data_IF_163966836006
#
_entry.id   IF_163966836006
#
_cell.length_a   1.000
_cell.length_b   1.000
_cell.length_c   1.000
_cell.angle_alpha   90.00
_cell.angle_beta   90.00
_cell.angle_gamma   90.00
#
_symmetry.space_group_name_H-M   'P 1'
#
loop_
_entity.id
_entity.type
_entity.pdbx_description
1 polymer ?
#
# COMPACT_ATOMS: atom_id res chain seq x y z
N UNK A 1 16.68 10.65 15.20
CA UNK A 1 15.46 10.20 16.32
C UNK A 1 14.61 10.37 15.32
N UNK A 2 13.97 9.53 14.39
CA UNK A 2 12.59 10.45 13.83
C UNK A 2 11.33 9.44 14.86
N UNK A 3 10.37 10.58 15.01
CA UNK A 3 9.56 10.26 15.88
C UNK A 3 8.36 9.12 15.29
N UNK A 4 8.34 7.94 16.09
CA UNK A 4 7.63 6.98 15.36
C UNK A 4 5.60 7.10 15.16
N UNK A 5 5.43 8.62 15.06
CA UNK A 5 4.61 9.43 15.51
C UNK A 5 4.21 10.69 14.07
N UNK A 6 5.24 10.89 13.48
CA UNK A 6 5.35 11.68 12.06
C UNK A 6 4.88 10.67 10.77
N UNK A 7 3.81 10.97 10.79
CA UNK A 7 2.74 10.31 9.25
C UNK A 7 4.06 10.16 8.11
N UNK A 8 4.63 9.76 6.93
CA UNK A 8 5.51 10.21 5.84
C UNK A 8 4.62 10.95 5.03
N UNK A 9 5.37 11.78 4.18
CA UNK A 9 4.19 12.87 3.28
C UNK A 9 3.31 11.68 2.38
N UNK A 10 3.54 11.23 1.81
CA UNK A 10 2.34 10.10 1.36
C UNK A 10 1.43 9.53 2.31
N UNK A 11 1.62 9.38 3.71
CA UNK A 11 0.64 9.02 4.83
C UNK A 11 -0.25 10.21 4.88
N UNK A 12 0.39 11.34 4.84
CA UNK A 12 -0.39 12.38 5.10
C UNK A 12 -1.50 12.97 3.90
N UNK A 13 -1.06 12.87 3.04
CA UNK A 13 -1.63 13.13 1.66
C UNK A 13 -2.75 12.19 1.27
N UNK A 14 -2.53 11.10 1.75
CA UNK A 14 -3.33 9.79 1.94
C UNK A 14 -4.75 10.14 2.76
N UNK A 15 -3.92 10.87 4.49
CA UNK A 15 -5.11 11.18 5.52
C UNK A 15 -6.09 12.35 5.05
N UNK A 16 -5.51 13.35 4.24
CA UNK A 16 -6.32 14.42 3.73
C UNK A 16 -7.31 13.97 2.97
N UNK A 17 -8.37 15.20 2.60
CA UNK A 17 -9.51 15.25 2.08
C UNK A 17 -9.08 15.06 0.68
N UNK A 18 -9.67 13.96 -0.26
CA UNK A 18 -8.84 13.32 -1.23
C UNK A 18 -7.99 12.54 -1.67
N UNK A 19 -7.71 12.14 -0.37
CA UNK A 19 -6.91 10.61 -0.22
C UNK A 19 -6.95 9.66 -0.96
N UNK A 20 -8.55 9.08 -0.51
CA UNK A 20 -8.97 8.18 -1.23
C UNK A 20 -9.23 8.37 -3.01
N UNK A 21 -9.06 9.17 -3.36
CA UNK A 21 -9.11 9.40 -5.44
C UNK A 21 -7.63 9.42 -5.43
N UNK A 22 -6.59 9.62 -4.49
CA UNK A 22 -5.27 9.67 -4.34
C UNK A 22 -4.83 8.37 -4.40
N UNK A 23 -5.30 7.63 -3.33
CA UNK A 23 -4.92 5.91 -3.78
C UNK A 23 -5.24 5.36 -5.06
N UNK A 24 -6.30 5.78 -5.60
CA UNK A 24 -7.32 5.18 -6.63
C UNK A 24 -6.15 5.42 -7.86
N UNK A 25 -5.98 6.80 -7.85
CA UNK A 25 -4.86 7.09 -8.85
C UNK A 25 -3.54 6.61 -8.93
N UNK A 26 -3.14 6.42 -7.47
CA UNK A 26 -2.07 5.43 -6.97
C UNK A 26 -2.11 3.95 -7.93
N UNK A 27 -2.84 2.86 -6.86
CA UNK A 27 -3.66 2.15 -7.41
C UNK A 27 -3.47 1.58 -8.98
N UNK A 28 -4.41 2.19 -9.88
CA UNK A 28 -4.34 2.66 -11.05
C UNK A 28 -3.25 2.54 -11.72
N UNK A 29 -2.10 3.37 -11.38
CA UNK A 29 -0.69 3.71 -11.94
C UNK A 29 -0.46 2.45 -11.76
N UNK A 30 -0.35 1.68 -10.84
CA UNK A 30 0.80 0.50 -10.29
C UNK A 30 0.27 -0.38 -11.02
N UNK A 31 -0.91 -0.92 -11.18
CA UNK A 31 -1.93 -1.92 -12.17
C UNK A 31 -1.25 -1.66 -13.22
N UNK A 32 -1.45 -0.76 -14.00
CA UNK A 32 -0.89 -0.29 -15.71
C UNK A 32 0.52 -0.66 -15.38
N UNK A 33 1.67 -0.35 -14.61
CA UNK A 33 2.92 -1.04 -14.80
C UNK A 33 3.18 -2.44 -14.39
N UNK A 34 2.44 -2.90 -13.33
CA UNK A 34 1.99 -4.50 -13.42
C UNK A 34 1.85 -5.52 -14.68
N UNK A 35 1.01 -4.56 -15.48
CA UNK A 35 0.40 -5.51 -16.48
C UNK A 35 1.11 -4.83 -18.06
N UNK A 36 1.76 -3.88 -18.08
CA UNK A 36 3.22 -3.45 -18.86
C UNK A 36 4.24 -4.86 -18.72
N UNK A 37 4.72 -5.02 -17.27
CA UNK A 37 5.61 -5.60 -16.50
C UNK A 37 5.17 -7.69 -16.99
N UNK A 38 4.52 -7.66 -17.02
CA UNK A 38 3.46 -9.08 -17.47
C UNK A 38 3.32 -9.04 -18.65
N UNK A 39 2.96 -8.25 -19.57
CA UNK A 39 3.14 -8.64 -20.71
C UNK A 39 4.56 -8.57 -21.37
N UNK A 40 5.65 -7.87 -20.92
CA UNK A 40 6.78 -8.48 -21.62
C UNK A 40 7.64 -9.64 -21.18
N UNK A 41 7.12 -9.86 -19.81
CA UNK A 41 7.08 -11.06 -19.32
C UNK A 41 6.93 -12.17 -20.51
N UNK A 42 5.81 -12.41 -20.83
CA UNK A 42 5.10 -13.50 -21.93
C UNK A 42 5.38 -13.37 -23.18
N UNK A 43 6.91 -12.19 -23.55
CA UNK A 43 7.33 -11.91 -24.91
C UNK A 43 8.57 -12.74 -25.19
N UNK A 44 9.05 -13.86 -24.13
CA UNK A 44 10.47 -14.33 -24.66
C UNK A 44 11.59 -13.55 -24.44
N UNK A 45 12.01 -13.00 -23.20
CA UNK A 45 13.11 -12.43 -22.84
C UNK A 45 14.22 -12.43 -22.01
N UNK A 46 15.41 -12.08 -22.54
CA UNK A 46 17.04 -12.55 -21.87
C UNK A 46 16.89 -12.50 -20.50
N UNK A 47 17.44 -13.50 -19.79
CA UNK A 47 17.34 -13.62 -18.35
C UNK A 47 17.77 -11.98 -17.79
N UNK A 48 18.36 -11.24 -17.74
CA UNK A 48 18.40 -10.17 -17.09
C UNK A 48 17.39 -9.53 -17.36
N UNK A 49 16.59 -9.00 -18.20
CA UNK A 49 15.30 -8.32 -18.72
C UNK A 49 13.90 -9.27 -18.54
N UNK A 50 14.49 -10.12 -18.00
CA UNK A 50 13.08 -10.59 -16.95
C UNK A 50 12.97 -11.13 -15.52
N UNK A 51 14.28 -10.92 -15.00
CA UNK A 51 14.42 -10.66 -13.47
C UNK A 51 14.17 -9.16 -13.89
N UNK A 52 14.07 -8.39 -14.20
CA UNK A 52 14.09 -6.67 -13.84
C UNK A 52 12.69 -6.61 -14.62
N UNK A 53 11.65 -7.34 -15.14
CA UNK A 53 10.50 -7.02 -15.71
C UNK A 53 9.83 -8.05 -14.18
N UNK A 54 10.59 -9.49 -13.93
CA UNK A 54 9.71 -9.76 -12.47
C UNK A 54 9.73 -8.86 -11.40
N UNK A 55 11.03 -8.13 -11.24
CA UNK A 55 11.04 -7.30 -9.73
C UNK A 55 10.06 -6.13 -10.01
N UNK A 56 9.53 -5.42 -11.02
CA UNK A 56 8.89 -4.58 -11.47
C UNK A 56 7.18 -4.89 -11.15
N UNK A 57 7.22 -6.46 -11.23
CA UNK A 57 5.67 -6.49 -11.15
C UNK A 57 5.75 -7.02 -9.93
N UNK A 58 6.75 -7.49 -9.15
CA UNK A 58 6.63 -7.98 -7.60
C UNK A 58 6.24 -6.76 -6.77
N UNK A 59 7.31 -5.69 -6.89
CA UNK A 59 7.17 -4.44 -6.34
C UNK A 59 5.67 -3.61 -6.73
N UNK A 60 5.23 -3.37 -8.10
CA UNK A 60 4.40 -3.01 -8.19
C UNK A 60 2.96 -3.63 -7.08
N UNK A 61 3.16 -5.13 -7.18
CA UNK A 61 2.52 -5.63 -6.37
C UNK A 61 2.67 -5.44 -5.23
N UNK A 62 3.20 -5.53 -4.67
CA UNK A 62 3.73 -4.80 -3.35
C UNK A 62 3.12 -3.52 -2.52
N UNK A 63 3.48 -2.77 -3.42
CA UNK A 63 2.90 -1.23 -3.24
C UNK A 63 1.83 -1.07 -3.41
N UNK A 64 0.84 -2.17 -3.93
CA UNK A 64 -0.96 -2.12 -4.53
C UNK A 64 -1.12 -2.30 -2.83
N UNK A 65 -0.31 -3.86 -2.26
CA UNK A 65 -0.91 -4.29 -0.96
C UNK A 65 -0.67 -3.04 -0.07
N UNK A 66 0.41 -2.51 -0.08
CA UNK A 66 0.97 -1.59 1.19
C UNK A 66 -0.20 -0.60 1.13
N UNK A 67 -0.62 0.20 -0.38
CA UNK A 67 -1.88 1.06 -0.05
C UNK A 67 -3.32 0.84 -0.19
N UNK A 68 -3.18 -0.66 -0.28
CA UNK A 68 -5.28 -1.29 0.30
C UNK A 68 -4.63 -1.36 1.92
N UNK A 69 -3.74 -1.21 2.56
CA UNK A 69 -3.23 -1.89 4.00
C UNK A 69 -3.21 -0.88 4.88
N UNK A 70 -3.77 1.07 4.03
CA UNK A 70 -3.68 1.91 4.87
C UNK A 70 -4.76 2.31 4.65
N UNK A 71 -5.10 2.70 6.18
CA UNK A 71 -6.77 2.46 6.56
C UNK A 71 -7.54 3.95 6.01
N UNK A 72 -8.63 4.10 5.79
CA UNK A 72 -9.28 4.96 5.43
C UNK A 72 -9.65 6.09 6.37
N UNK A 73 -9.04 7.40 6.20
CA UNK A 73 -9.31 7.92 7.66
C UNK A 73 -10.94 8.82 8.07
N UNK A 74 -11.73 8.20 6.95
CA UNK A 74 -13.10 8.22 7.21
C UNK A 74 -13.96 7.13 7.58
N UNK A 75 -13.18 6.18 7.73
CA UNK A 75 -14.27 4.84 8.31
C UNK A 75 -14.45 4.89 9.35
N UNK A 76 -14.98 5.16 10.30
CA UNK A 76 -15.19 5.05 11.74
C UNK A 76 -14.61 4.02 12.32
N UNK A 77 -14.40 2.46 11.70
CA UNK A 77 -14.10 1.56 12.35
C UNK A 77 -12.42 1.59 12.87
N UNK A 78 -11.84 2.74 13.53
CA UNK A 78 -11.38 2.66 13.98
C UNK A 78 -11.34 3.55 15.64
N UNK A 79 -12.60 3.16 15.90
CA UNK A 79 -12.56 2.95 17.52
C UNK A 79 -11.85 1.72 17.76
N UNK A 80 -11.34 1.86 18.47
CA UNK A 80 -10.13 0.80 18.87
C UNK A 80 -11.29 0.42 20.64
N UNK A 81 -11.66 -0.32 20.33
CA UNK A 81 -12.57 -0.66 21.55
C UNK A 81 -11.43 -1.05 22.11
N UNK A 82 -10.51 -0.39 23.24
CA UNK A 82 -9.69 -0.60 24.54
C UNK A 82 -10.98 -1.50 25.70
N UNK A 83 -11.64 -2.34 25.61
CA UNK A 83 -12.12 -3.49 26.06
C UNK A 83 -11.28 -3.48 27.52
N UNK A 84 -11.49 -2.68 28.96
CA UNK A 84 -10.70 -2.72 30.08
C UNK A 84 -11.33 -4.28 30.35
N UNK A 85 -9.75 -5.29 30.64
CA UNK A 85 -9.64 -6.33 30.92
C UNK A 85 -10.19 -6.52 32.22
N UNK A 86 -10.84 -7.34 32.62
CA UNK A 86 -11.52 -7.00 34.26
C UNK A 86 -10.38 -7.11 35.18
N UNK A 87 -10.13 -6.99 36.40
CA UNK A 87 -9.46 -6.81 37.36
C UNK A 87 -9.73 -8.03 38.22
N UNK A 88 -8.90 -9.18 38.45
CA UNK A 88 -7.95 -10.40 38.91
C UNK A 88 -8.02 -9.71 40.46
N UNK A 89 -9.33 -10.15 41.26
CA UNK A 89 -8.91 -9.78 42.55
C UNK A 89 -8.46 -10.84 43.12
N UNK A 90 -7.44 -10.66 44.23
CA UNK A 90 -6.67 -10.77 45.15
C UNK A 90 -6.52 -10.54 46.64
#
# INVERSE_FOLDING_TARGET
>A
MNNPADLTELEQRLAAPGGAALRDTLAARLAVLEDDARTRLGRGLPPATFQHCQAIADAAQAARAVLASVPDPTSPAGAFASAPFPPLNR
#
